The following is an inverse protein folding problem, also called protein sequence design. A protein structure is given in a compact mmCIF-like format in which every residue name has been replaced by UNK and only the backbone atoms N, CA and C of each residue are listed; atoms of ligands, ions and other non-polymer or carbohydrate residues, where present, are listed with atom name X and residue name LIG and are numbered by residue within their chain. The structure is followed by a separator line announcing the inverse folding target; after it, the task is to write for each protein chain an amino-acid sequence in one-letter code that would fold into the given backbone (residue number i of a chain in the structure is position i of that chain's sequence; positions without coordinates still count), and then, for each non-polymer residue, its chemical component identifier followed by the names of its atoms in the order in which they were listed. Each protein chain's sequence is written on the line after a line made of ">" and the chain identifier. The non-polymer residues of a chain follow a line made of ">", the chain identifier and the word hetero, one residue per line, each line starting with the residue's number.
data_IF_539350487918
#
_entry.id   IF_539350487918
#
_cell.length_a   1.000
_cell.length_b   1.000
_cell.length_c   1.000
_cell.angle_alpha   90.00
_cell.angle_beta   90.00
_cell.angle_gamma   90.00
#
_symmetry.space_group_name_H-M   'P 1'
#
loop_
_entity.id
_entity.type
_entity.pdbx_description
1 polymer ?
#
# COMPACT_ATOMS: atom_id res chain seq x y z
N UNK A 1 -7.40 15.75 2.46
CA UNK A 1 -7.81 15.41 3.05
C UNK A 1 -6.38 16.22 4.56
N UNK A 2 -7.39 15.94 5.40
CA UNK A 2 -6.56 16.67 6.98
C UNK A 2 -6.18 15.35 7.31
N UNK A 3 -5.13 15.82 8.37
CA UNK A 3 -4.46 14.69 8.93
C UNK A 3 -4.12 15.22 10.74
N UNK A 4 -4.36 15.18 11.60
CA UNK A 4 -4.32 15.17 12.50
C UNK A 4 -3.87 14.61 13.44
N UNK A 5 -2.53 14.75 14.35
CA UNK A 5 -2.07 13.88 15.41
C UNK A 5 -2.79 14.16 16.80
N UNK A 6 -3.28 12.50 17.18
CA UNK A 6 -4.16 12.79 18.40
C UNK A 6 -3.18 12.03 19.40
N UNK A 7 -2.11 11.92 19.39
CA UNK A 7 -1.31 11.43 20.59
C UNK A 7 0.09 10.96 19.82
N UNK A 8 1.10 10.91 20.44
CA UNK A 8 2.30 9.97 19.93
C UNK A 8 2.39 8.63 19.12
N UNK A 9 0.92 8.23 19.12
CA UNK A 9 0.92 7.28 18.07
C UNK A 9 -0.16 6.53 18.03
N UNK A 10 -0.56 7.85 17.44
CA UNK A 10 -2.51 7.84 17.24
C UNK A 10 -2.21 9.39 15.91
N UNK A 11 -2.32 8.87 14.86
CA UNK A 11 -3.18 9.75 13.90
C UNK A 11 -4.86 10.00 13.63
N UNK A 12 -5.43 11.11 13.57
CA UNK A 12 -7.00 11.08 12.36
C UNK A 12 -6.61 11.49 11.02
N UNK A 13 -7.12 10.24 10.23
CA UNK A 13 -7.37 10.58 8.74
C UNK A 13 -9.13 11.16 8.42
N UNK A 14 -9.23 12.61 8.21
CA UNK A 14 -9.53 13.02 7.49
C UNK A 14 -10.42 13.29 6.08
N UNK A 15 -10.58 11.84 5.10
CA UNK A 15 -10.50 11.96 3.32
C UNK A 15 -11.99 12.54 3.35
N UNK A 16 -12.51 12.83 2.21
CA UNK A 16 -13.50 13.58 1.99
C UNK A 16 -15.13 13.38 2.17
N UNK A 17 -15.34 11.99 3.33
CA UNK A 17 -16.41 11.47 3.54
C UNK A 17 -16.43 11.61 5.01
N UNK A 18 -15.67 11.82 5.56
CA UNK A 18 -15.80 11.49 7.28
C UNK A 18 -14.51 10.81 7.94
N UNK A 19 -14.07 10.95 8.90
CA UNK A 19 -12.91 10.94 9.82
C UNK A 19 -12.40 9.19 9.72
N UNK A 20 -11.41 8.76 9.67
CA UNK A 20 -10.76 7.71 10.06
C UNK A 20 -9.80 7.72 11.09
N UNK A 21 -9.32 7.08 12.05
CA UNK A 21 -8.85 7.08 12.71
C UNK A 21 -8.05 5.79 13.20
N UNK A 22 -6.53 5.91 13.17
CA UNK A 22 -5.20 4.65 13.19
C UNK A 22 -5.01 5.29 14.54
N UNK A 23 -4.67 4.37 15.42
CA UNK A 23 -4.00 4.36 16.62
C UNK A 23 -3.52 2.66 16.71
N UNK A 24 -2.66 2.79 18.16
CA UNK A 24 -1.75 1.85 17.82
C UNK A 24 -1.92 1.57 19.70
N UNK A 25 -2.09 0.54 20.52
CA UNK A 25 -2.53 0.23 21.85
C UNK A 25 -0.93 0.37 22.57
N UNK A 26 0.05 0.33 21.48
CA UNK A 26 1.42 0.59 22.20
C UNK A 26 2.22 0.55 21.24
N UNK A 27 3.63 1.60 21.84
CA UNK A 27 5.09 1.72 20.56
C UNK A 27 5.11 0.89 20.20
N UNK A 28 4.96 -0.60 20.54
CA UNK A 28 5.39 -1.64 19.96
C UNK A 28 4.75 -2.71 18.71
N UNK A 29 3.46 -1.63 18.68
CA UNK A 29 2.17 -1.93 17.78
C UNK A 29 1.98 -1.04 16.83
N UNK A 30 2.63 0.50 16.51
CA UNK A 30 2.44 1.52 16.18
C UNK A 30 2.80 1.12 14.76
N UNK A 31 1.50 2.05 14.21
CA UNK A 31 1.47 2.16 12.89
C UNK A 31 2.07 3.31 12.38
N UNK A 32 3.71 2.93 11.63
CA UNK A 32 4.36 3.90 11.34
C UNK A 32 3.81 4.83 9.71
N UNK A 33 4.56 5.72 9.70
CA UNK A 33 4.17 6.64 7.90
C UNK A 33 4.54 5.51 7.23
N UNK A 34 5.18 4.30 6.98
CA UNK A 34 6.14 3.54 6.41
C UNK A 34 5.16 2.35 6.29
N UNK A 35 4.53 1.81 7.24
CA UNK A 35 3.17 0.78 7.18
C UNK A 35 2.33 1.30 6.11
N UNK A 36 2.07 2.66 6.69
CA UNK A 36 0.75 3.13 5.62
C UNK A 36 0.82 3.45 4.05
N UNK A 37 2.45 3.57 3.99
CA UNK A 37 3.08 3.89 2.61
C UNK A 37 3.09 2.60 1.80
N UNK A 38 3.58 1.06 2.62
CA UNK A 38 3.33 -0.35 2.33
C UNK A 38 1.91 -0.72 2.16
N UNK A 39 0.58 -0.34 2.82
CA UNK A 39 -0.21 -0.07 2.36
C UNK A 39 -1.27 0.01 1.85
N UNK A 40 -1.11 1.60 1.62
CA UNK A 40 -1.63 1.97 -0.10
C UNK A 40 -1.33 0.91 -0.83
N UNK A 41 0.28 1.13 -1.30
CA UNK A 41 0.96 -0.33 -2.09
C UNK A 41 -0.21 -1.51 -2.23
N UNK A 42 0.29 -2.13 -1.28
CA UNK A 42 -0.61 -3.35 -1.05
C UNK A 42 -2.19 -3.12 -1.38
N UNK A 43 -2.66 -2.29 -0.88
CA UNK A 43 -4.16 -1.69 -1.33
C UNK A 43 -4.60 -1.87 -2.76
N UNK A 44 -3.90 -0.75 -3.50
CA UNK A 44 -3.51 -0.78 -4.56
C UNK A 44 -3.72 -1.68 -5.26
N UNK A 45 -2.42 -2.30 -5.35
CA UNK A 45 -2.24 -3.47 -6.32
C UNK A 45 -3.55 -4.73 -5.56
N UNK A 46 -3.67 -5.17 -4.78
CA UNK A 46 -4.75 -5.59 -4.54
C UNK A 46 -5.96 -5.66 -5.45
N UNK A 47 -6.37 -4.27 -5.59
CA UNK A 47 -7.80 -3.56 -6.28
C UNK A 47 -7.29 -3.95 -7.58
N UNK A 48 -6.29 -3.63 -8.41
CA UNK A 48 -6.15 -4.17 -9.93
C UNK A 48 -5.78 -5.80 -9.98
N UNK A 49 -5.45 -6.32 -8.86
CA UNK A 49 -5.70 -7.92 -9.19
C UNK A 49 -6.96 -8.40 -9.10
N UNK A 50 -8.27 -7.99 -7.63
CA UNK A 50 -9.43 -8.43 -7.50
C UNK A 50 -9.91 -7.56 -8.86
N UNK A 51 -9.86 -6.62 -9.73
CA UNK A 51 -10.78 -6.30 -11.06
C UNK A 51 -10.49 -7.36 -12.28
N UNK A 52 -9.19 -7.46 -11.75
CA UNK A 52 -8.64 -8.48 -13.31
C UNK A 52 -9.82 -9.94 -12.92
N UNK A 53 -8.98 -10.46 -11.98
CA UNK A 53 -9.48 -11.51 -11.73
C UNK A 53 -11.30 -12.02 -11.54
N UNK A 54 -11.30 -10.92 -11.81
CA UNK A 54 -13.32 -10.86 -11.82
C UNK A 54 -13.76 -10.80 -13.09
N UNK A 55 -12.96 -10.18 -13.66
CA UNK A 55 -13.12 -10.25 -15.43
C UNK A 55 -12.66 -11.70 -15.97
N UNK A 56 -11.14 -11.85 -15.52
CA UNK A 56 -10.84 -13.66 -15.73
C UNK A 56 -11.69 -14.48 -15.30
N UNK A 57 -12.87 -14.26 -14.38
CA UNK A 57 -13.43 -15.47 -13.93
C UNK A 57 -12.81 -15.81 -12.73
N UNK A 58 -11.76 -15.46 -12.17
CA UNK A 58 -11.00 -16.17 -11.15
C UNK A 58 -11.42 -16.09 -9.83
N UNK A 59 -11.38 -17.12 -9.00
CA UNK A 59 -11.70 -16.88 -7.91
C UNK A 59 -10.08 -16.13 -6.61
N UNK A 60 -10.50 -15.43 -6.05
CA UNK A 60 -9.19 -14.55 -5.04
C UNK A 60 -9.59 -15.40 -3.74
N UNK A 61 -10.53 -16.30 -3.14
CA UNK A 61 -10.39 -17.25 -2.35
C UNK A 61 -8.91 -17.15 -1.69
N UNK A 62 -8.44 -16.89 -0.28
CA UNK A 62 -7.79 -17.01 0.14
C UNK A 62 -5.79 -15.82 -0.07
N UNK A 63 -6.35 -14.84 -1.60
CA UNK A 63 -5.35 -13.91 -1.06
C UNK A 63 -5.14 -13.16 -0.37
N UNK A 64 -3.62 -13.04 -0.41
CA UNK A 64 -2.86 -12.04 0.65
C UNK A 64 -1.79 -11.83 0.07
N UNK A 65 -1.52 -10.26 0.43
CA UNK A 65 -0.25 -9.44 0.25
C UNK A 65 0.72 -8.74 1.53
N UNK A 66 1.70 -9.44 1.54
CA UNK A 66 2.93 -8.91 2.20
C UNK A 66 3.69 -8.11 1.78
N UNK A 67 3.83 -6.89 2.34
CA UNK A 67 4.78 -5.72 1.97
C UNK A 67 6.01 -5.62 3.23
N UNK A 68 7.11 -6.14 2.81
CA UNK A 68 8.78 -5.48 3.30
C UNK A 68 9.72 -4.36 2.47
N UNK A 69 9.69 -3.69 3.59
CA UNK A 69 10.68 -2.56 2.82
C UNK A 69 12.43 -2.32 3.63
N UNK A 70 12.73 -2.01 3.27
CA UNK A 70 14.24 -1.52 3.59
C UNK A 70 14.96 -0.14 3.35
N UNK A 71 15.83 0.89 4.24
CA UNK A 71 16.11 2.01 4.31
C UNK A 71 17.34 1.97 3.06
N UNK A 72 18.41 3.17 2.79
CA UNK A 72 18.86 3.36 2.48
C UNK A 72 19.30 4.76 3.22
N UNK A 73 20.78 5.24 4.04
CA UNK A 73 20.96 6.45 4.00
C UNK A 73 21.33 7.25 3.29
N UNK A 74 21.92 8.50 3.54
CA UNK A 74 21.97 9.73 2.50
C UNK A 74 21.84 9.81 1.64
N UNK A 75 20.74 10.26 1.22
CA UNK A 75 19.23 10.47 1.95
C UNK A 75 18.73 9.47 2.92
N UNK A 76 18.12 9.51 4.30
CA UNK A 76 17.53 8.27 4.65
C UNK A 76 16.25 8.45 4.40
N UNK A 77 15.76 7.23 3.28
CA UNK A 77 14.34 7.19 2.56
C UNK A 77 14.56 5.53 2.41
N UNK A 78 13.16 5.22 1.88
CA UNK A 78 12.72 3.58 1.99
C UNK A 78 13.65 3.64 0.54
N UNK A 79 14.37 2.73 0.44
CA UNK A 79 15.22 1.97 -1.06
C UNK A 79 14.68 1.33 -1.46
N UNK A 80 13.72 0.00 -0.50
CA UNK A 80 13.04 -0.73 -1.65
C UNK A 80 11.60 -1.42 -1.08
N UNK A 81 11.08 -1.41 -2.05
CA UNK A 81 9.22 -1.94 -1.30
C UNK A 81 9.22 -3.27 -1.82
N UNK A 82 9.09 -4.09 -1.12
CA UNK A 82 9.10 -5.50 -2.25
C UNK A 82 7.66 -5.65 -1.45
N UNK A 83 6.61 -6.30 -2.39
CA UNK A 83 5.23 -7.11 -2.46
C UNK A 83 5.34 -8.40 -2.49
N UNK A 84 4.98 -9.23 -2.04
CA UNK A 84 4.85 -10.69 -2.55
C UNK A 84 2.72 -11.02 -2.35
N UNK A 85 2.50 -11.31 -3.39
CA UNK A 85 1.13 -11.79 -2.98
C UNK A 85 1.49 -12.88 -3.07
N UNK A 86 0.12 -13.61 -2.33
CA UNK A 86 0.04 -15.54 -1.98
C UNK A 86 -1.48 -15.31 -2.67
N UNK A 87 -1.43 -16.17 -3.82
CA UNK A 87 -2.81 -16.77 -4.01
C UNK A 87 -2.94 -18.27 -4.69
N UNK A 88 -3.67 -18.59 -3.62
CA UNK A 88 -3.62 -20.41 -3.54
C UNK A 88 -4.67 -20.52 -4.54
N UNK A 89 -5.47 -19.99 -5.00
CA UNK A 89 -6.35 -20.13 -6.06
C UNK A 89 -5.99 -20.17 -7.30
N UNK A 90 -4.67 -19.38 -7.35
CA UNK A 90 -4.59 -18.92 -8.97
C UNK A 90 -4.00 -19.91 -9.47
N UNK A 91 -4.58 -20.26 -11.10
CA UNK A 91 -3.93 -21.27 -11.96
C UNK A 91 -2.24 -20.99 -12.34
N UNK A 92 -1.46 -21.88 -12.32
CA UNK A 92 0.01 -21.59 -12.71
C UNK A 92 0.05 -20.94 -13.53
N UNK A 93 -0.65 -21.46 -14.47
CA UNK A 93 -0.25 -20.57 -15.92
C UNK A 93 -0.85 -19.43 -15.99
N UNK A 94 -1.54 -19.06 -14.98
CA UNK A 94 -1.84 -17.28 -14.72
C UNK A 94 -0.70 -16.22 -14.09
N UNK A 95 -0.06 -17.36 -13.54
CA UNK A 95 1.18 -16.50 -12.23
C UNK A 95 1.69 -15.22 -13.21
N UNK A 96 2.52 -15.50 -14.50
CA UNK A 96 3.02 -14.24 -15.26
C UNK A 96 1.79 -12.75 -15.74
N UNK A 97 0.56 -13.56 -15.81
CA UNK A 97 -0.27 -12.31 -15.97
C UNK A 97 -0.50 -11.83 -15.22
N UNK A 98 -0.50 -12.57 -13.57
CA UNK A 98 -0.88 -11.45 -12.25
C UNK A 98 0.19 -10.90 -12.51
N UNK A 99 1.35 -11.18 -12.01
CA UNK A 99 2.18 -10.39 -12.05
C UNK A 99 2.41 -8.84 -12.87
N UNK A 100 2.42 -9.13 -13.66
CA UNK A 100 1.77 -8.15 -14.94
C UNK A 100 0.59 -6.89 -14.48
N UNK A 101 -0.28 -7.89 -14.03
CA UNK A 101 -1.23 -6.89 -13.58
C UNK A 101 -1.31 -6.01 -12.26
N UNK A 102 -0.26 -6.81 -11.42
CA UNK A 102 0.00 -6.33 -10.17
C UNK A 102 0.75 -4.80 -10.59
N UNK A 103 1.81 -5.05 -11.24
CA UNK A 103 2.31 -3.85 -11.49
C UNK A 103 1.79 -2.62 -12.58
N UNK A 104 0.49 -2.63 -12.85
CA UNK A 104 -0.22 -1.74 -13.34
C UNK A 104 -1.18 -0.90 -12.03
N UNK A 105 -0.83 -1.19 -10.96
CA UNK A 105 -1.14 -0.09 -9.69
C UNK A 105 -0.74 1.09 -9.85
N UNK A 106 -1.50 2.07 -9.66
CA UNK A 106 -1.42 3.83 -9.97
C UNK A 106 -0.43 4.03 -8.86
N UNK A 107 -0.51 3.10 -7.49
CA UNK A 107 0.36 3.91 -6.41
C UNK A 107 1.82 3.54 -6.80
N UNK A 108 2.11 2.22 -7.60
CA UNK A 108 3.45 1.56 -8.02
C UNK A 108 4.06 2.42 -9.37
N UNK A 109 3.15 2.68 -9.95
CA UNK A 109 3.60 4.13 -11.13
C UNK A 109 4.04 5.11 -10.26
N UNK A 110 3.16 5.42 -9.39
CA UNK A 110 3.69 6.97 -8.58
C UNK A 110 4.88 6.85 -7.78
N UNK A 111 5.60 5.67 -7.64
CA UNK A 111 6.64 5.37 -6.45
C UNK A 111 7.37 5.49 -7.80
N UNK A 112 7.35 4.67 -9.05
CA UNK A 112 8.34 4.61 -9.91
C UNK A 112 8.72 5.99 -10.73
N UNK A 113 7.63 6.97 -11.39
CA UNK A 113 8.04 8.39 -11.29
C UNK A 113 7.27 9.19 -10.70
N UNK A 114 7.76 9.67 -9.72
CA UNK A 114 7.64 10.38 -8.24
C UNK A 114 7.35 11.24 -8.83
N UNK A 115 5.83 12.32 -8.30
CA UNK A 115 5.11 13.35 -8.40
C UNK A 115 6.18 14.66 -7.87
N UNK A 116 5.91 15.93 -8.32
CA UNK A 116 6.38 17.01 -7.81
C UNK A 116 5.91 17.42 -6.12
N UNK A 117 6.28 17.19 -5.10
CA UNK A 117 6.53 17.48 -3.97
C UNK A 117 6.69 18.84 -3.38
N UNK A 118 5.27 19.58 -2.94
CA UNK A 118 5.35 20.88 -2.55
C UNK A 118 5.05 21.06 -1.37
N UNK A 119 6.07 22.35 -0.28
CA UNK A 119 5.63 22.38 0.90
C UNK A 119 5.08 23.69 0.64
N UNK A 120 4.43 24.08 2.00
CA UNK A 120 3.91 25.64 1.58
C UNK A 120 3.76 25.98 3.03
N UNK A 121 3.92 26.84 3.59
CA UNK A 121 3.00 27.59 4.89
C UNK A 121 2.20 28.57 4.45
N UNK A 122 1.14 28.22 5.82
CA UNK A 122 0.26 29.22 5.71
C UNK A 122 -0.16 29.58 6.74
#
# INVERSE_FOLDING_TARGET
>A
MKITLTGENSVRLEPTDGPMTIEAPSPDRQYSPFHMLGSSLAYCTFSVLYSWATHADLSIDGMSIDVTWSFSEEPHRVQDLKLTFHWPSLPPARLNAAKRVAAMCTVHETLLHPPTVAIEAA
#
